data_IF_908020471712
#
_entry.id   IF_908020471712
#
_cell.length_a   1.000
_cell.length_b   1.000
_cell.length_c   1.000
_cell.angle_alpha   90.00
_cell.angle_beta   90.00
_cell.angle_gamma   90.00
#
_symmetry.space_group_name_H-M   'P 1'
#
loop_
_entity.id
_entity.type
_entity.pdbx_description
1 polymer ?
#
# COMPACT_ATOMS: atom_id res chain seq x y z
N UNK A 1 20.86 -9.45 -51.22
CA UNK A 1 20.73 -9.72 -50.53
C UNK A 1 19.29 -8.61 -49.74
N UNK A 2 18.99 -9.18 -48.30
CA UNK A 2 17.48 -8.99 -48.15
C UNK A 2 18.30 -7.95 -46.80
N UNK A 3 17.44 -6.54 -47.00
CA UNK A 3 17.24 -5.62 -46.56
C UNK A 3 16.00 -5.29 -45.75
N UNK A 4 15.25 -6.25 -45.25
CA UNK A 4 14.06 -5.61 -44.72
C UNK A 4 13.37 -5.88 -43.75
N UNK A 5 14.50 -6.77 -42.57
CA UNK A 5 13.97 -7.72 -41.76
C UNK A 5 14.50 -7.31 -39.93
N UNK A 6 14.55 -5.44 -39.77
CA UNK A 6 15.12 -5.46 -38.35
C UNK A 6 14.22 -4.20 -38.04
N UNK A 7 13.22 -3.91 -38.98
CA UNK A 7 12.29 -2.61 -38.28
C UNK A 7 11.03 -3.13 -37.88
N UNK A 8 10.75 -4.32 -37.95
CA UNK A 8 9.49 -4.89 -37.07
C UNK A 8 9.82 -5.48 -35.74
N UNK A 9 10.86 -6.23 -35.30
CA UNK A 9 11.15 -6.19 -33.57
C UNK A 9 11.50 -5.37 -32.86
N UNK A 10 11.25 -4.16 -33.44
CA UNK A 10 11.29 -2.62 -32.20
C UNK A 10 10.34 -2.65 -31.48
N UNK A 11 9.12 -3.33 -32.02
CA UNK A 11 7.73 -2.64 -30.66
C UNK A 11 7.33 -3.58 -29.58
N UNK A 12 7.91 -4.75 -29.78
CA UNK A 12 7.53 -6.00 -29.14
C UNK A 12 8.08 -6.35 -27.44
N UNK A 13 8.86 -5.79 -27.15
CA UNK A 13 9.50 -5.65 -26.13
C UNK A 13 9.46 -4.35 -25.22
N UNK A 14 8.80 -3.95 -24.99
CA UNK A 14 8.00 -3.07 -23.46
C UNK A 14 6.68 -3.01 -23.11
N UNK A 15 5.86 -4.25 -23.55
CA UNK A 15 5.42 -4.81 -22.25
C UNK A 15 5.82 -5.03 -20.97
N UNK A 16 6.77 -4.91 -20.19
CA UNK A 16 7.03 -4.70 -19.17
C UNK A 16 5.78 -5.33 -18.17
N UNK A 17 5.65 -6.60 -17.91
CA UNK A 17 5.18 -6.85 -17.06
C UNK A 17 4.96 -6.21 -15.48
N UNK A 18 3.99 -5.47 -15.69
CA UNK A 18 3.94 -4.42 -14.52
C UNK A 18 2.65 -5.94 -14.15
N UNK A 19 3.22 -7.25 -13.53
CA UNK A 19 2.96 -7.50 -12.62
C UNK A 19 2.29 -6.53 -11.73
N UNK A 20 0.95 -6.25 -11.11
CA UNK A 20 0.63 -4.87 -10.64
C UNK A 20 0.37 -6.20 -9.79
N UNK A 21 1.33 -5.40 -8.14
CA UNK A 21 1.17 -6.16 -7.14
C UNK A 21 -0.11 -5.66 -6.36
N UNK A 22 -1.12 -7.00 -6.67
CA UNK A 22 -2.38 -6.37 -5.65
C UNK A 22 -2.15 -7.09 -3.87
N UNK A 23 -3.16 -6.08 -3.20
CA UNK A 23 -3.26 -6.18 -1.74
C UNK A 23 -3.49 -7.69 -1.53
N UNK A 24 -4.27 -8.77 -2.13
CA UNK A 24 -4.71 -9.74 -1.75
C UNK A 24 -6.21 -9.64 -1.65
N UNK A 25 -6.46 -7.86 -1.90
CA UNK A 25 -7.72 -7.60 -1.52
C UNK A 25 -8.79 -7.54 -2.81
N UNK A 26 -10.15 -7.81 -2.72
CA UNK A 26 -11.00 -8.56 -3.82
C UNK A 26 -11.37 -6.45 -4.69
N UNK A 27 -11.45 -6.22 -5.65
CA UNK A 27 -12.19 -5.27 -6.54
C UNK A 27 -13.30 -4.47 -6.03
N UNK A 28 -13.32 -2.78 -5.36
CA UNK A 28 -13.65 -2.57 -4.95
C UNK A 28 -13.56 -2.76 -3.26
N UNK A 29 -12.60 -3.43 -2.70
CA UNK A 29 -11.97 -2.98 -1.60
C UNK A 29 -10.66 -2.14 -1.39
N UNK A 30 -10.60 -1.73 -0.25
CA UNK A 30 -9.12 -1.09 0.50
C UNK A 30 -8.33 -1.79 1.06
N UNK A 31 -7.21 -1.53 1.11
CA UNK A 31 -6.13 -2.55 1.78
C UNK A 31 -5.62 -1.14 3.07
N UNK A 32 -5.47 -1.42 4.51
CA UNK A 32 -5.08 -1.12 5.35
C UNK A 32 -3.83 -2.25 6.22
N UNK A 33 -2.71 -1.43 6.43
CA UNK A 33 -1.36 -2.15 6.33
C UNK A 33 -0.26 -0.84 6.73
N UNK A 34 0.88 -1.01 6.58
CA UNK A 34 2.35 -0.35 6.79
C UNK A 34 3.32 0.25 5.64
N UNK A 35 3.34 0.62 5.70
CA UNK A 35 4.71 1.31 4.44
C UNK A 35 6.28 2.05 5.28
N UNK A 36 7.04 1.65 4.50
CA UNK A 36 8.53 2.04 4.69
C UNK A 36 9.48 2.27 3.50
N UNK A 37 10.36 2.97 3.78
CA UNK A 37 11.73 3.16 2.57
C UNK A 37 12.43 3.74 3.21
N UNK A 38 13.78 3.19 2.54
CA UNK A 38 14.85 2.65 2.93
C UNK A 38 16.27 3.46 1.86
N UNK A 39 16.66 4.39 2.76
CA UNK A 39 17.96 5.43 1.62
C UNK A 39 18.78 3.49 1.19
N UNK A 40 19.71 3.56 0.34
CA UNK A 40 20.73 3.15 -0.21
C UNK A 40 21.85 3.32 1.23
N UNK A 41 21.91 4.56 1.50
CA UNK A 41 22.52 5.15 2.61
C UNK A 41 24.27 5.67 1.99
N UNK A 42 25.24 5.50 3.09
CA UNK A 42 26.99 5.09 2.59
C UNK A 42 27.13 3.64 2.63
N UNK A 43 28.40 3.53 2.32
CA UNK A 43 29.43 2.47 1.97
C UNK A 43 29.59 2.30 3.45
N UNK A 44 29.96 2.75 4.29
CA UNK A 44 30.11 3.02 5.55
C UNK A 44 29.26 2.32 6.89
N UNK A 45 27.72 3.51 6.15
CA UNK A 45 26.47 3.66 7.13
C UNK A 45 25.47 2.66 7.33
N UNK A 46 25.65 1.81 5.42
CA UNK A 46 24.38 1.16 5.50
C UNK A 46 22.72 1.86 4.96
N UNK A 47 22.10 1.17 4.57
CA UNK A 47 20.90 1.64 4.47
C UNK A 47 20.45 2.43 5.92
N UNK A 48 19.48 3.55 5.38
CA UNK A 48 18.81 4.53 6.43
C UNK A 48 17.36 4.42 5.95
N UNK A 49 16.86 3.62 6.51
CA UNK A 49 15.19 4.12 6.55
C UNK A 49 14.47 4.80 7.49
N UNK A 50 13.34 5.54 6.68
CA UNK A 50 12.17 6.33 7.54
C UNK A 50 11.65 5.95 8.19
N UNK A 51 10.60 6.85 9.49
CA UNK A 51 9.86 5.96 10.32
C UNK A 51 8.99 4.97 9.60
N UNK A 52 8.26 3.84 9.98
CA UNK A 52 7.01 3.11 9.90
C UNK A 52 5.83 3.66 9.34
N UNK A 53 4.81 3.76 8.95
CA UNK A 53 3.71 4.76 8.45
C UNK A 53 2.06 3.78 8.31
N UNK A 54 1.65 3.54 8.62
CA UNK A 54 0.34 3.19 8.62
C UNK A 54 -0.10 3.83 7.03
N UNK A 55 -1.17 2.96 6.27
CA UNK A 55 -1.03 3.18 4.98
C UNK A 55 -2.35 2.94 4.65
N UNK A 56 -3.08 3.28 3.82
CA UNK A 56 -4.34 3.07 2.88
C UNK A 56 -4.19 2.61 1.69
N UNK A 57 -3.95 1.25 0.63
CA UNK A 57 -4.01 1.04 -0.19
C UNK A 57 -5.21 1.04 -1.20
N UNK A 58 -5.29 1.01 -2.23
CA UNK A 58 -6.10 0.83 -3.20
C UNK A 58 -5.33 -0.99 -3.72
N UNK A 59 -6.78 -1.92 -4.25
CA UNK A 59 -6.44 -2.93 -4.12
C UNK A 59 -5.47 -3.56 -5.49
N UNK A 60 -4.72 -2.36 -5.78
CA UNK A 60 -3.62 -3.00 -6.81
C UNK A 60 -2.67 -2.28 -6.10
N UNK A 61 -2.31 -2.46 -4.80
CA UNK A 61 -0.74 -2.04 -4.00
C UNK A 61 -0.86 -0.20 -3.94
N UNK A 62 -1.47 0.44 -5.09
CA UNK A 62 -1.28 2.08 -4.95
C UNK A 62 -1.76 2.28 -3.91
N UNK A 63 -0.64 3.49 -3.17
CA UNK A 63 -1.24 4.01 -1.65
C UNK A 63 -2.04 5.39 -2.11
N UNK A 64 -2.96 5.13 -1.47
CA UNK A 64 -4.28 5.86 -1.56
C UNK A 64 -3.60 7.34 -0.18
N UNK A 65 -3.52 6.58 1.02
CA UNK A 65 -3.05 7.70 2.30
C UNK A 65 -1.64 6.89 2.96
N UNK A 66 -1.19 8.13 3.76
CA UNK A 66 -0.06 7.20 4.76
C UNK A 66 -0.58 8.04 6.29
N UNK A 67 -0.06 7.66 7.39
CA UNK A 67 0.01 8.18 8.87
C UNK A 67 1.05 8.85 8.89
N UNK A 68 1.18 9.79 10.44
CA UNK A 68 2.20 10.09 11.15
C UNK A 68 2.57 8.64 11.83
N UNK A 69 1.73 7.41 12.22
CA UNK A 69 2.14 6.56 12.85
C UNK A 69 2.28 5.34 12.34
N UNK A 70 2.75 4.06 13.26
CA UNK A 70 2.81 3.01 12.46
C UNK A 70 1.97 2.16 12.58
N UNK A 71 0.87 2.18 13.66
CA UNK A 71 -0.36 1.29 14.03
C UNK A 71 -1.43 2.58 13.32
N UNK A 72 -2.38 1.73 12.58
CA UNK A 72 -3.45 2.89 12.26
C UNK A 72 -4.58 2.79 12.99
N UNK A 73 -4.36 1.92 14.64
CA UNK A 73 -4.78 1.69 15.67
C UNK A 73 -4.82 2.59 17.45
N UNK A 74 -3.37 3.33 16.56
CA UNK A 74 -2.82 3.61 17.83
C UNK A 74 -3.61 4.77 18.69
N UNK A 75 -4.84 5.34 18.18
CA UNK A 75 -5.86 5.98 19.08
C UNK A 75 -6.73 5.41 19.13
N UNK A 76 -6.50 3.96 19.68
CA UNK A 76 -7.81 3.19 20.31
C UNK A 76 -9.09 2.84 19.56
N UNK A 77 -10.21 2.10 20.39
CA UNK A 77 -10.79 2.01 19.91
C UNK A 77 -11.94 3.28 19.71
N UNK A 78 -13.01 3.35 18.27
CA UNK A 78 -13.49 4.44 17.87
C UNK A 78 -13.28 5.86 17.91
N UNK A 79 -11.82 5.58 18.22
CA UNK A 79 -10.95 6.79 17.84
C UNK A 79 -9.65 7.21 16.99
N UNK A 80 -9.89 7.93 15.86
CA UNK A 80 -9.45 8.03 14.86
C UNK A 80 -8.07 8.98 15.38
N UNK A 81 -7.38 8.43 16.57
CA UNK A 81 -6.52 9.40 17.29
C UNK A 81 -4.98 9.36 16.29
N UNK A 82 -4.95 8.72 15.70
CA UNK A 82 -4.22 8.46 14.17
C UNK A 82 -4.48 10.12 13.21
N UNK A 83 -3.07 10.56 12.60
CA UNK A 83 -3.16 11.86 12.18
C UNK A 83 -2.36 11.17 10.58
N UNK A 84 -3.84 11.43 9.73
CA UNK A 84 -3.67 11.05 8.03
C UNK A 84 -3.39 12.05 7.46
N UNK A 85 -1.98 11.87 6.39
CA UNK A 85 -1.21 12.76 5.72
C UNK A 85 -2.69 13.46 4.62
N UNK A 86 -3.77 13.06 4.16
CA UNK A 86 -4.50 13.44 3.34
C UNK A 86 -5.89 13.26 3.90
N UNK A 87 -7.12 13.83 3.36
CA UNK A 87 -8.14 13.73 4.39
C UNK A 87 -8.87 11.86 4.60
N UNK A 88 -8.83 11.75 5.90
CA UNK A 88 -9.73 10.32 5.87
C UNK A 88 -9.24 9.96 7.82
N UNK A 89 -10.17 8.94 7.67
CA UNK A 89 -9.83 8.42 9.24
C UNK A 89 -10.22 6.65 8.64
N UNK A 90 -9.09 6.02 9.87
CA UNK A 90 -9.58 5.07 10.28
C UNK A 90 -9.88 4.34 11.85
N UNK A 91 -10.90 4.30 12.02
CA UNK A 91 -11.76 4.09 12.98
C UNK A 91 -11.13 1.85 13.60
N UNK A 92 -10.78 1.81 14.75
CA UNK A 92 -10.67 0.27 15.00
C UNK A 92 -11.54 -0.17 16.18
N UNK A 93 -11.58 -1.33 16.02
CA UNK A 93 -12.49 -2.19 17.64
C UNK A 93 -11.36 -2.08 18.63
N UNK A 94 -12.20 -2.67 19.48
CA UNK A 94 -11.32 -3.05 20.95
C UNK A 94 -9.65 -3.90 20.83
N UNK A 95 -10.21 -4.88 19.91
CA UNK A 95 -9.01 -6.13 19.39
C UNK A 95 -8.03 -5.51 18.55
N UNK A 96 -7.50 -4.10 17.57
CA UNK A 96 -7.17 -3.49 17.06
C UNK A 96 -7.19 -3.68 15.56
N UNK A 97 -8.51 -3.85 15.72
CA UNK A 97 -9.15 -4.80 13.90
C UNK A 97 -9.23 -3.22 13.37
N UNK A 98 -9.41 -2.76 12.29
CA UNK A 98 -9.81 -1.75 11.27
C UNK A 98 -11.13 -2.45 11.40
N UNK A 99 -12.19 -1.06 11.32
CA UNK A 99 -13.56 -0.89 11.78
C UNK A 99 -14.03 0.01 10.32
N UNK A 100 -13.65 1.31 10.15
CA UNK A 100 -14.43 2.12 9.60
C UNK A 100 -13.24 2.86 8.95
N UNK A 101 -13.16 2.89 7.77
CA UNK A 101 -11.87 3.46 6.62
C UNK A 101 -12.87 4.87 5.94
N UNK A 102 -12.55 5.81 6.15
CA UNK A 102 -13.10 6.90 5.15
C UNK A 102 -11.85 7.16 4.13
N UNK A 103 -12.34 7.42 2.82
CA UNK A 103 -10.88 7.85 2.77
C UNK A 103 -11.84 8.98 1.40
N UNK A 104 -11.60 9.95 0.42
CA UNK A 104 -11.94 10.39 -0.40
C UNK A 104 -12.59 9.27 -1.78
N UNK A 105 -12.92 8.61 -1.72
CA UNK A 105 -13.35 7.16 -2.52
C UNK A 105 -14.50 6.73 -1.99
N UNK A 106 -14.86 7.16 -0.41
CA UNK A 106 -15.53 6.47 0.06
C UNK A 106 -15.55 5.87 1.07
N UNK A 107 -16.54 5.30 2.05
CA UNK A 107 -16.61 4.65 3.22
C UNK A 107 -16.57 3.11 3.21
N UNK A 108 -15.55 2.04 3.89
CA UNK A 108 -14.82 0.87 3.92
C UNK A 108 -15.08 0.25 5.50
N UNK A 109 -15.11 -1.30 5.40
CA UNK A 109 -15.36 -1.51 6.55
C UNK A 109 -15.58 -2.99 6.46
N UNK A 110 -15.59 -3.55 8.06
CA UNK A 110 -15.71 -5.02 7.87
C UNK A 110 -14.56 -5.81 7.67
N UNK A 111 -13.00 -4.98 8.27
CA UNK A 111 -12.19 -5.63 7.99
C UNK A 111 -11.56 -6.87 8.37
N UNK A 112 -10.94 -7.91 7.05
CA UNK A 112 -10.68 -8.95 7.01
C UNK A 112 -9.30 -9.15 7.10
N UNK A 113 -8.21 -10.25 7.80
CA UNK A 113 -7.04 -10.07 7.88
C UNK A 113 -6.90 -10.58 6.31
N UNK A 114 -5.58 -9.75 6.07
CA UNK A 114 -4.62 -10.35 5.17
C UNK A 114 -3.30 -10.65 5.35
N UNK A 115 -2.37 -11.12 4.79
CA UNK A 115 -0.91 -11.26 4.71
C UNK A 115 -0.20 -10.92 3.38
N UNK A 116 -0.36 -9.95 2.68
CA UNK A 116 -0.03 -9.30 1.35
C UNK A 116 1.65 -8.82 1.28
N UNK A 117 2.44 -8.80 0.58
CA UNK A 117 3.42 -8.54 0.28
C UNK A 117 3.03 -7.13 -0.76
N UNK A 118 2.75 -5.83 -0.67
CA UNK A 118 2.65 -4.92 -2.02
C UNK A 118 4.08 -3.80 -2.17
N UNK A 119 5.53 -4.84 -1.79
CA UNK A 119 6.52 -3.95 -1.72
C UNK A 119 6.54 -4.10 -3.55
N UNK A 120 7.02 -2.76 -4.13
CA UNK A 120 7.22 -2.38 -5.56
C UNK A 120 8.77 -2.74 -6.10
N UNK A 121 9.46 -2.22 -5.11
CA UNK A 121 11.03 -2.12 -5.33
C UNK A 121 11.57 -2.65 -3.96
N UNK A 122 12.63 -2.77 -3.97
CA UNK A 122 13.91 -3.12 -3.03
C UNK A 122 13.94 -1.72 -2.23
N UNK A 123 14.17 -1.82 -1.28
CA UNK A 123 14.49 -0.66 -0.32
C UNK A 123 13.16 -0.13 0.02
N UNK A 124 11.96 -0.45 -0.39
CA UNK A 124 9.99 -0.12 -0.61
C UNK A 124 9.31 -1.37 0.28
N UNK A 125 9.21 -1.28 1.30
CA UNK A 125 8.29 -2.09 2.13
C UNK A 125 6.89 -2.17 2.33
N UNK A 126 6.24 -2.58 1.86
CA UNK A 126 5.25 -2.26 2.08
C UNK A 126 3.91 -3.28 1.93
N UNK A 127 3.32 -3.39 3.08
CA UNK A 127 2.41 -4.28 3.78
C UNK A 127 1.10 -4.42 3.78
N UNK A 128 0.23 -4.81 3.10
CA UNK A 128 -1.25 -4.73 3.38
C UNK A 128 -1.43 -6.06 4.48
N UNK A 129 -1.90 -5.64 5.22
CA UNK A 129 -2.80 -6.79 6.78
C UNK A 129 -4.27 -7.08 6.86
N UNK A 130 -4.52 -5.89 6.20
CA UNK A 130 -6.45 -6.20 6.08
C UNK A 130 -6.42 -5.35 4.98
N UNK A 131 -7.47 -6.03 4.67
CA UNK A 131 -9.17 -6.56 3.50
C UNK A 131 -10.09 -5.25 3.97
N UNK A 132 -10.88 -4.06 3.50
CA UNK A 132 -11.90 -3.74 3.71
C UNK A 132 -12.74 -3.61 2.49
N UNK A 133 -13.80 -4.12 2.60
CA UNK A 133 -14.85 -4.13 1.74
C UNK A 133 -15.88 -2.33 1.54
N UNK A 134 -16.40 -2.32 0.82
CA UNK A 134 -17.39 -0.74 0.62
C UNK A 134 -18.02 -0.79 1.17
N UNK A 135 -18.66 -0.30 2.22
CA UNK A 135 -20.14 -0.08 2.85
C UNK A 135 -21.16 0.42 1.75
#
# INVERSE_FOLDING_TARGET
>A
MQLSTIRGLLLVVMASSAYAARTGCNDGEVAVGTSQTCGIGSPRGGPSCNDVQAAIYANDCGIINRSDHEDPCAGGPGNPGVKWIHPGTVGCTADGTPSLIQTEGGFFGNCRRVNSNCSPAPFIFQFASWCCPRL
#
